data_IF_172665745036
#
_entry.id   IF_172665745036
#
_cell.length_a   1.000
_cell.length_b   1.000
_cell.length_c   1.000
_cell.angle_alpha   90.00
_cell.angle_beta   90.00
_cell.angle_gamma   90.00
#
_symmetry.space_group_name_H-M   'P 1'
#
loop_
_entity.id
_entity.type
_entity.pdbx_description
1 polymer ?
#
# COMPACT_ATOMS: atom_id res chain seq x y z
N UNK A 1 92.50 -47.18 24.53
CA UNK A 1 92.20 -47.35 26.00
C UNK A 1 93.04 -46.41 27.04
N UNK A 2 92.21 -45.06 27.95
CA UNK A 2 91.49 -45.27 28.41
C UNK A 2 91.38 -43.62 28.80
N UNK A 3 90.44 -42.69 29.01
CA UNK A 3 89.19 -42.38 29.41
C UNK A 3 89.98 -41.25 30.90
N UNK A 4 89.90 -40.32 30.89
CA UNK A 4 89.28 -39.31 32.20
C UNK A 4 88.94 -37.95 32.04
N UNK A 5 87.24 -38.07 31.85
CA UNK A 5 86.69 -36.63 31.72
C UNK A 5 86.74 -35.16 32.25
N UNK A 6 86.33 -34.29 31.49
CA UNK A 6 85.77 -32.90 31.66
C UNK A 6 85.09 -32.50 33.07
N UNK A 7 84.93 -31.31 33.84
CA UNK A 7 84.08 -30.65 32.71
C UNK A 7 84.55 -29.05 32.94
N UNK A 8 83.94 -28.84 31.89
CA UNK A 8 84.39 -26.87 31.46
C UNK A 8 82.72 -26.10 32.22
N UNK A 9 83.16 -25.28 32.58
CA UNK A 9 82.62 -23.80 32.75
C UNK A 9 81.01 -23.38 33.38
N UNK A 10 80.93 -22.47 33.99
CA UNK A 10 79.90 -21.48 33.77
C UNK A 10 78.03 -21.83 33.81
N UNK A 11 77.79 -21.12 35.34
CA UNK A 11 75.99 -20.37 35.13
C UNK A 11 75.59 -19.61 36.46
N UNK A 12 75.80 -17.85 36.16
CA UNK A 12 75.51 -17.19 36.99
C UNK A 12 73.42 -17.34 37.14
N UNK A 13 73.14 -16.75 38.01
CA UNK A 13 71.52 -16.80 38.05
C UNK A 13 71.08 -17.34 39.60
N UNK A 14 71.31 -16.36 40.53
CA UNK A 14 70.39 -16.29 41.61
C UNK A 14 69.53 -15.27 41.62
N UNK A 15 67.96 -16.24 41.71
CA UNK A 15 66.79 -15.98 42.03
C UNK A 15 65.69 -14.80 42.33
N UNK A 16 65.02 -14.90 41.55
CA UNK A 16 63.88 -13.59 41.90
C UNK A 16 62.60 -14.80 42.06
N UNK A 17 61.82 -14.76 43.11
CA UNK A 17 60.36 -14.38 43.35
C UNK A 17 59.57 -15.54 42.90
N UNK A 18 58.83 -16.10 44.26
CA UNK A 18 57.71 -16.22 44.67
C UNK A 18 56.37 -15.76 44.00
N UNK A 19 55.54 -15.92 43.06
CA UNK A 19 54.39 -16.05 43.00
C UNK A 19 53.19 -16.85 43.30
N UNK A 20 52.17 -17.01 44.16
CA UNK A 20 51.25 -18.03 44.29
C UNK A 20 49.80 -17.28 44.67
N UNK A 21 48.80 -17.73 43.72
CA UNK A 21 47.32 -18.16 44.01
C UNK A 21 46.53 -16.60 44.57
N UNK A 22 45.81 -16.23 43.42
CA UNK A 22 44.65 -15.48 43.72
C UNK A 22 43.65 -15.52 42.48
N UNK A 23 44.14 -15.77 41.49
CA UNK A 23 43.79 -15.26 39.85
C UNK A 23 42.87 -16.50 39.15
N UNK A 24 42.00 -17.10 39.95
CA UNK A 24 40.86 -18.96 39.24
C UNK A 24 39.63 -18.48 39.39
N UNK A 25 39.47 -17.57 39.95
CA UNK A 25 37.99 -17.58 39.55
C UNK A 25 36.88 -16.84 39.04
N UNK A 26 38.05 -16.27 38.03
CA UNK A 26 37.10 -15.20 36.87
C UNK A 26 36.88 -15.55 35.46
N UNK A 27 37.44 -16.80 35.72
CA UNK A 27 37.52 -17.11 34.19
C UNK A 27 36.34 -18.49 34.10
N UNK A 28 35.47 -18.79 34.84
CA UNK A 28 34.37 -19.84 34.95
C UNK A 28 33.28 -18.87 34.57
N UNK A 29 32.51 -17.71 35.30
CA UNK A 29 31.46 -16.92 34.47
C UNK A 29 31.08 -16.49 33.68
N UNK A 30 32.29 -16.42 32.36
CA UNK A 30 31.89 -16.28 30.78
C UNK A 30 31.21 -17.12 30.27
N UNK A 31 31.36 -18.30 30.63
CA UNK A 31 30.74 -19.62 30.06
C UNK A 31 29.21 -20.06 29.99
N UNK A 32 28.66 -19.46 30.93
CA UNK A 32 27.24 -19.58 31.24
C UNK A 32 26.19 -18.88 30.94
N UNK A 33 27.11 -17.79 29.25
CA UNK A 33 26.30 -16.79 28.89
C UNK A 33 26.27 -17.15 27.33
N UNK A 34 27.02 -18.47 26.95
CA UNK A 34 26.35 -18.76 25.59
C UNK A 34 26.14 -19.82 25.28
N UNK A 35 24.46 -19.59 25.93
CA UNK A 35 23.63 -20.63 25.60
C UNK A 35 23.07 -20.48 24.21
N UNK A 36 22.99 -21.86 23.66
CA UNK A 36 23.72 -21.62 21.96
C UNK A 36 22.47 -20.90 21.07
N UNK A 37 23.21 -20.33 20.33
CA UNK A 37 22.68 -19.85 18.72
C UNK A 37 22.30 -20.96 18.20
N UNK A 38 21.09 -21.97 18.16
CA UNK A 38 21.13 -23.22 17.49
C UNK A 38 20.43 -22.77 16.40
N UNK A 39 21.13 -22.91 15.24
CA UNK A 39 21.09 -22.75 13.57
C UNK A 39 20.05 -23.12 13.24
N UNK A 40 19.02 -22.09 12.26
CA UNK A 40 17.82 -23.10 12.06
C UNK A 40 18.03 -23.87 11.09
N UNK A 41 17.34 -25.13 11.06
CA UNK A 41 17.16 -26.58 10.39
C UNK A 41 16.99 -26.38 8.93
N UNK A 42 17.63 -26.77 8.13
CA UNK A 42 17.45 -27.10 6.61
C UNK A 42 15.35 -27.58 6.51
N UNK A 43 15.01 -28.58 7.22
CA UNK A 43 13.89 -28.72 7.63
C UNK A 43 12.58 -27.77 7.72
N UNK A 44 13.40 -26.72 8.80
CA UNK A 44 12.35 -25.61 9.14
C UNK A 44 11.96 -24.24 7.93
N UNK A 45 13.52 -24.40 7.45
CA UNK A 45 12.85 -23.69 5.88
C UNK A 45 12.49 -24.23 4.77
N UNK A 46 12.39 -25.76 4.56
CA UNK A 46 11.58 -26.21 3.67
C UNK A 46 10.51 -26.14 3.85
N UNK A 47 9.37 -26.55 5.47
CA UNK A 47 8.23 -26.23 5.35
C UNK A 47 7.94 -24.84 5.59
N UNK A 48 8.68 -24.01 5.71
CA UNK A 48 8.27 -22.79 5.39
C UNK A 48 7.95 -22.28 3.59
N UNK A 49 8.97 -22.63 3.15
CA UNK A 49 8.99 -22.03 1.68
C UNK A 49 7.62 -23.07 0.99
N UNK A 50 7.33 -24.07 1.51
CA UNK A 50 6.28 -24.89 1.04
C UNK A 50 5.07 -24.64 1.62
N UNK A 51 4.82 -24.27 2.78
CA UNK A 51 3.56 -23.55 2.89
C UNK A 51 3.10 -21.85 2.47
N UNK A 52 4.40 -21.24 2.22
CA UNK A 52 4.90 -20.12 1.36
C UNK A 52 4.24 -20.13 0.21
N UNK A 53 5.14 -21.62 -0.72
CA UNK A 53 4.69 -21.82 -1.85
C UNK A 53 2.58 -21.62 -2.38
N UNK A 54 2.06 -22.32 -1.15
CA UNK A 54 0.72 -22.96 -1.23
C UNK A 54 0.04 -22.04 -0.89
N UNK A 55 0.40 -21.26 0.15
CA UNK A 55 -0.61 -19.63 0.02
C UNK A 55 -0.55 -18.51 -1.07
N UNK A 56 1.11 -18.64 -1.40
CA UNK A 56 0.96 -17.53 -3.06
C UNK A 56 0.01 -18.52 -4.13
N UNK A 57 -0.69 -18.98 -4.46
CA UNK A 57 -1.60 -19.58 -5.13
C UNK A 57 -3.18 -19.36 -4.90
N UNK A 58 -3.35 -18.81 -3.91
CA UNK A 58 -5.05 -18.51 -3.20
C UNK A 58 -5.23 -16.93 -3.43
N UNK A 59 -3.79 -16.71 -2.94
CA UNK A 59 -4.15 -14.79 -2.14
C UNK A 59 -4.45 -13.72 -3.47
N UNK A 60 -4.17 -14.45 -4.69
CA UNK A 60 -4.54 -13.29 -5.96
C UNK A 60 -5.94 -12.79 -6.45
N UNK A 61 -6.83 -13.91 -6.24
CA UNK A 61 -7.79 -14.37 -6.97
C UNK A 61 -8.86 -13.38 -7.07
N UNK A 62 -8.81 -12.80 -5.39
CA UNK A 62 -10.13 -11.69 -4.54
C UNK A 62 -10.64 -10.56 -5.02
N UNK A 63 -9.01 -9.84 -5.55
CA UNK A 63 -8.52 -8.78 -5.40
C UNK A 63 -9.39 -7.72 -6.44
N UNK A 64 -9.23 -8.05 -7.47
CA UNK A 64 -9.53 -7.20 -8.96
C UNK A 64 -11.43 -6.99 -8.45
N UNK A 65 -12.09 -7.98 -8.56
CA UNK A 65 -13.71 -7.31 -8.76
C UNK A 65 -14.44 -6.44 -7.16
N UNK A 66 -13.48 -6.72 -6.32
CA UNK A 66 -13.40 -5.98 -5.43
C UNK A 66 -13.57 -4.04 -5.53
N UNK A 67 -12.47 -4.18 -5.96
CA UNK A 67 -11.65 -2.51 -6.60
C UNK A 67 -12.59 -2.38 -7.87
N UNK A 68 -13.29 -3.32 -8.71
CA UNK A 68 -13.87 -2.72 -9.90
C UNK A 68 -15.33 -1.78 -9.36
N UNK A 69 -15.55 -2.61 -8.49
CA UNK A 69 -16.96 -2.36 -7.23
C UNK A 69 -16.99 -0.88 -6.71
N UNK A 70 -15.99 -0.75 -5.62
CA UNK A 70 -15.53 0.42 -5.22
C UNK A 70 -15.25 1.57 -6.37
N UNK A 71 -14.89 1.08 -7.28
CA UNK A 71 -14.81 2.62 -8.88
C UNK A 71 -15.89 2.87 -9.09
N UNK A 72 -16.82 1.42 -9.29
CA UNK A 72 -17.97 1.92 -9.99
C UNK A 72 -19.17 2.90 -8.94
N UNK A 73 -18.73 2.13 -7.57
CA UNK A 73 -19.57 3.04 -6.32
C UNK A 73 -19.13 4.59 -5.86
N UNK A 74 -17.96 4.84 -6.66
CA UNK A 74 -17.02 6.00 -5.98
C UNK A 74 -17.62 6.87 -7.46
N UNK A 75 -17.88 6.60 -8.41
CA UNK A 75 -18.27 6.96 -9.77
C UNK A 75 -19.91 7.61 -9.81
N UNK A 76 -20.29 6.59 -9.03
CA UNK A 76 -22.17 7.08 -8.22
C UNK A 76 -22.36 7.93 -7.99
N UNK A 77 -21.57 8.16 -7.02
CA UNK A 77 -21.62 9.37 -6.08
C UNK A 77 -20.98 10.82 -6.65
N UNK A 78 -19.90 10.56 -7.11
CA UNK A 78 -19.59 11.83 -7.69
C UNK A 78 -20.79 11.90 -8.75
N UNK A 79 -21.12 11.45 -9.20
CA UNK A 79 -22.19 11.44 -10.45
C UNK A 79 -23.39 12.23 -9.55
N UNK A 80 -23.72 11.85 -8.34
CA UNK A 80 -25.00 12.44 -7.22
C UNK A 80 -24.44 13.72 -7.11
N UNK A 81 -23.06 14.02 -6.57
CA UNK A 81 -22.82 15.38 -5.88
C UNK A 81 -23.03 16.15 -7.72
N UNK A 82 -22.38 15.83 -8.53
CA UNK A 82 -23.30 16.93 -9.92
C UNK A 82 -24.06 17.18 -10.15
N UNK A 83 -25.19 16.27 -9.58
CA UNK A 83 -26.76 16.03 -9.90
C UNK A 83 -27.16 17.37 -9.01
N UNK A 84 -26.73 17.08 -7.98
CA UNK A 84 -27.28 17.98 -6.45
C UNK A 84 -27.16 19.93 -6.98
N UNK A 85 -25.26 19.76 -7.53
CA UNK A 85 -25.35 20.84 -8.21
C UNK A 85 -25.87 21.25 -9.18
N UNK A 86 -26.01 20.81 -10.01
CA UNK A 86 -26.96 20.88 -11.41
C UNK A 86 -28.59 21.52 -10.59
N UNK A 87 -28.90 20.70 -9.55
CA UNK A 87 -30.17 20.99 -8.92
C UNK A 87 -30.15 22.51 -8.55
N UNK A 88 -29.18 22.79 -7.31
CA UNK A 88 -28.69 24.14 -7.36
C UNK A 88 -28.74 25.44 -8.18
N UNK A 89 -28.07 25.32 -8.59
CA UNK A 89 -27.30 25.88 -10.30
C UNK A 89 -29.36 25.83 -10.65
N UNK A 90 -30.32 25.49 -10.92
CA UNK A 90 -31.69 25.71 -11.10
C UNK A 90 -32.50 26.20 -10.33
N UNK A 91 -31.93 25.71 -8.86
CA UNK A 91 -32.56 26.74 -7.48
C UNK A 91 -32.62 27.96 -7.91
N UNK A 92 -31.46 28.63 -8.03
CA UNK A 92 -31.08 30.20 -8.44
C UNK A 92 -31.04 30.80 -9.47
N UNK A 93 -30.89 29.94 -10.85
CA UNK A 93 -30.86 30.63 -12.12
C UNK A 93 -32.19 30.37 -12.70
N UNK A 94 -32.85 29.66 -12.32
CA UNK A 94 -34.41 29.49 -12.67
C UNK A 94 -34.33 28.52 -14.10
N UNK A 95 -33.21 27.93 -14.53
CA UNK A 95 -32.69 27.13 -15.67
C UNK A 95 -31.90 25.72 -15.31
N UNK A 96 -31.78 24.80 -16.43
CA UNK A 96 -30.67 23.98 -16.41
C UNK A 96 -29.65 24.34 -17.30
N UNK A 97 -27.87 23.85 -16.53
CA UNK A 97 -26.79 24.53 -17.35
C UNK A 97 -26.82 24.04 -18.76
N UNK A 98 -26.59 24.91 -19.52
CA UNK A 98 -26.29 24.43 -21.13
C UNK A 98 -24.83 23.36 -20.91
N UNK A 99 -23.83 23.77 -20.05
CA UNK A 99 -22.92 22.56 -19.63
C UNK A 99 -22.55 22.77 -18.45
N UNK A 100 -21.77 21.33 -18.10
CA UNK A 100 -21.25 21.09 -16.65
C UNK A 100 -19.98 22.28 -15.91
N UNK A 101 -19.41 23.17 -16.91
CA UNK A 101 -18.83 24.60 -16.55
C UNK A 101 -19.28 25.19 -16.29
N UNK A 102 -20.76 25.59 -16.70
CA UNK A 102 -21.91 26.51 -15.80
C UNK A 102 -21.50 26.42 -14.59
N UNK A 103 -21.28 25.36 -13.97
CA UNK A 103 -21.19 25.16 -12.65
C UNK A 103 -20.41 25.57 -11.47
N UNK A 104 -19.28 26.02 -12.29
CA UNK A 104 -17.86 26.34 -12.03
C UNK A 104 -17.93 27.93 -12.20
N UNK A 105 -18.53 28.65 -13.81
CA UNK A 105 -18.60 29.74 -13.85
C UNK A 105 -20.20 30.09 -13.89
N UNK A 106 -21.15 30.21 -13.48
CA UNK A 106 -22.12 30.69 -13.57
C UNK A 106 -22.31 31.74 -13.98
N UNK A 107 -23.38 32.56 -14.84
CA UNK A 107 -24.13 33.39 -15.54
C UNK A 107 -24.74 34.33 -14.25
N UNK A 108 -23.98 35.54 -14.61
CA UNK A 108 -24.73 36.35 -13.87
C UNK A 108 -23.97 36.69 -12.21
N UNK A 109 -22.65 36.35 -11.98
CA UNK A 109 -21.90 36.83 -11.43
C UNK A 109 -22.20 35.88 -9.70
N UNK A 110 -22.91 34.67 -10.37
CA UNK A 110 -23.39 34.07 -9.42
C UNK A 110 -21.45 33.50 -8.52
N UNK A 111 -21.77 32.63 -7.49
CA UNK A 111 -20.23 31.99 -6.95
C UNK A 111 -20.51 30.17 -8.09
N UNK A 112 -19.12 30.07 -7.86
CA UNK A 112 -19.10 28.62 -7.94
C UNK A 112 -20.03 27.86 -7.29
N UNK A 113 -20.84 26.63 -7.90
CA UNK A 113 -21.52 25.27 -7.64
C UNK A 113 -21.10 24.68 -7.03
N UNK A 114 -19.87 24.61 -7.77
CA UNK A 114 -18.44 23.17 -7.70
C UNK A 114 -17.18 23.94 -7.74
N UNK A 115 -16.05 23.53 -6.98
CA UNK A 115 -14.82 24.10 -7.24
C UNK A 115 -14.15 23.72 -8.20
N UNK A 116 -13.99 22.29 -8.90
CA UNK A 116 -13.91 21.71 -9.92
C UNK A 116 -14.54 20.81 -10.12
N UNK A 117 -14.34 20.28 -11.43
CA UNK A 117 -15.33 18.98 -12.10
C UNK A 117 -14.74 17.85 -11.73
N UNK A 118 -15.45 16.84 -11.34
CA UNK A 118 -14.80 15.58 -10.63
C UNK A 118 -15.36 14.88 -11.69
N UNK A 119 -14.08 14.53 -11.96
CA UNK A 119 -13.96 12.82 -12.87
C UNK A 119 -14.06 11.43 -12.43
N UNK A 120 -14.56 10.36 -13.32
CA UNK A 120 -14.96 9.31 -12.80
C UNK A 120 -13.36 8.78 -12.39
N UNK A 121 -13.55 7.39 -11.68
CA UNK A 121 -12.77 6.34 -11.15
C UNK A 121 -11.69 6.36 -12.10
N UNK A 122 -11.67 6.06 -13.46
CA UNK A 122 -11.00 5.58 -14.87
C UNK A 122 -10.55 7.46 -15.34
N UNK A 123 -10.96 8.20 -14.99
CA UNK A 123 -10.24 9.60 -15.13
C UNK A 123 -10.82 10.27 -16.42
N UNK A 124 -11.90 9.93 -17.07
CA UNK A 124 -12.70 10.00 -17.69
C UNK A 124 -13.73 11.45 -17.31
N UNK A 125 -14.25 12.38 -18.12
CA UNK A 125 -15.23 13.54 -17.90
C UNK A 125 -16.40 12.79 -17.67
N UNK A 126 -17.35 13.36 -17.10
CA UNK A 126 -18.47 12.81 -16.45
C UNK A 126 -19.33 13.50 -17.55
N UNK A 127 -20.32 13.15 -18.22
CA UNK A 127 -21.57 13.17 -19.72
C UNK A 127 -22.70 14.03 -19.21
N UNK A 128 -22.87 14.89 -19.17
CA UNK A 128 -23.95 15.73 -19.50
C UNK A 128 -24.90 15.67 -20.79
N UNK A 129 -26.32 15.66 -20.27
CA UNK A 129 -27.54 15.35 -21.67
C UNK A 129 -28.60 16.13 -20.80
N UNK A 130 -29.09 17.16 -21.19
CA UNK A 130 -29.90 17.99 -21.55
C UNK A 130 -31.86 16.88 -21.85
N UNK A 131 -32.69 16.75 -21.44
CA UNK A 131 -34.06 15.79 -22.36
C UNK A 131 -34.58 16.49 -21.93
N UNK A 132 -35.83 16.40 -22.87
CA UNK A 132 -37.30 16.70 -23.05
C UNK A 132 -38.20 15.49 -21.97
N UNK A 133 -37.34 14.95 -21.47
CA UNK A 133 -38.29 13.79 -21.23
C UNK A 133 -38.54 13.62 -19.57
N UNK A 134 -39.09 12.28 -19.49
CA UNK A 134 -39.46 12.57 -17.35
C UNK A 134 -38.41 13.00 -16.55
N UNK A 135 -36.89 13.03 -17.24
CA UNK A 135 -36.19 13.67 -16.38
C UNK A 135 -35.58 14.98 -17.24
N UNK A 136 -35.63 15.81 -16.62
CA UNK A 136 -34.73 16.39 -17.62
C UNK A 136 -33.43 17.14 -17.80
N UNK A 137 -32.83 16.15 -17.44
CA UNK A 137 -31.22 16.01 -17.15
C UNK A 137 -30.68 14.52 -17.43
N UNK A 138 -29.62 14.35 -17.62
CA UNK A 138 -28.65 13.09 -17.10
C UNK A 138 -27.37 13.29 -17.34
N UNK A 139 -26.84 12.86 -16.15
CA UNK A 139 -25.07 12.59 -15.59
C UNK A 139 -25.03 11.33 -15.75
N UNK A 140 -24.07 11.26 -16.76
CA UNK A 140 -23.21 9.35 -16.46
C UNK A 140 -21.81 9.32 -16.82
N UNK A 141 -21.44 8.19 -16.38
CA UNK A 141 -19.90 8.28 -17.03
C UNK A 141 -19.67 6.85 -18.41
N UNK A 142 -18.74 7.12 -18.82
CA UNK A 142 -17.99 6.17 -20.00
C UNK A 142 -17.88 5.04 -19.53
N UNK A 143 -17.33 4.88 -18.17
CA UNK A 143 -17.04 3.58 -17.45
C UNK A 143 -15.21 3.52 -18.18
N UNK A 144 -15.28 1.85 -17.30
CA UNK A 144 -14.18 1.33 -17.88
C UNK A 144 -13.36 1.51 -19.19
N UNK A 145 -14.32 1.21 -20.22
CA UNK A 145 -13.98 1.39 -22.13
C UNK A 145 -13.84 2.95 -22.43
N UNK A 146 -13.92 3.77 -21.52
CA UNK A 146 -14.27 5.22 -22.10
C UNK A 146 -15.06 5.44 -23.13
N UNK A 147 -15.73 4.64 -23.77
CA UNK A 147 -16.30 4.41 -24.65
C UNK A 147 -18.12 5.10 -24.54
N UNK A 148 -18.53 6.03 -24.96
CA UNK A 148 -20.22 6.30 -24.96
C UNK A 148 -20.99 5.34 -25.54
N UNK A 149 -21.91 5.39 -24.90
CA UNK A 149 -23.66 4.11 -25.20
C UNK A 149 -23.47 2.58 -25.34
N UNK A 150 -22.16 2.14 -24.68
CA UNK A 150 -21.75 0.76 -24.58
C UNK A 150 -22.35 0.34 -23.04
N UNK A 151 -22.24 -0.96 -22.86
CA UNK A 151 -23.12 -1.54 -21.51
C UNK A 151 -22.70 -1.08 -20.43
N UNK A 152 -21.61 -0.91 -20.17
CA UNK A 152 -20.43 -0.16 -19.05
C UNK A 152 -20.51 1.34 -18.55
N UNK A 153 -21.43 2.06 -19.08
CA UNK A 153 -21.83 3.16 -19.21
C UNK A 153 -22.27 3.16 -17.89
N UNK A 154 -21.94 4.45 -16.97
CA UNK A 154 -22.71 3.94 -15.75
C UNK A 154 -23.56 5.53 -15.08
N UNK A 155 -24.22 5.04 -15.35
CA UNK A 155 -26.14 5.93 -14.84
C UNK A 155 -26.23 6.28 -13.58
N UNK A 156 -27.27 7.33 -13.20
CA UNK A 156 -27.66 7.56 -12.13
C UNK A 156 -28.42 6.29 -11.24
N UNK A 157 -28.30 6.08 -9.95
CA UNK A 157 -29.37 5.27 -9.32
C UNK A 157 -30.56 4.90 -10.01
N UNK A 158 -31.28 4.18 -10.73
CA UNK A 158 -32.56 3.81 -10.80
C UNK A 158 -32.87 4.88 -12.30
N UNK A 159 -32.17 4.82 -12.86
CA UNK A 159 -32.13 5.33 -14.54
C UNK A 159 -32.40 4.36 -15.39
N UNK A 160 -33.86 4.12 -16.26
CA UNK A 160 -33.65 3.02 -17.22
C UNK A 160 -33.30 3.96 -18.16
N UNK A 161 -32.70 3.24 -19.20
CA UNK A 161 -31.88 3.37 -20.87
C UNK A 161 -33.51 3.71 -21.56
#
# INVERSE_FOLDING_TARGET
>A
MNLSNNPKHLTSGVFYMSHSRTHQRLLDQKQALRDGQKGMTLLEIMIVVAILGLLATVVVTNLMGTFDNAKIGTTQTKIASVEQAVQMYYTQVSEYPDSLKDLINPPGGFRPYVKSMPRDSWNNELIYKRSSGDKPFVIYSAGPDRSKGTKDDIYPQGYKR
#
